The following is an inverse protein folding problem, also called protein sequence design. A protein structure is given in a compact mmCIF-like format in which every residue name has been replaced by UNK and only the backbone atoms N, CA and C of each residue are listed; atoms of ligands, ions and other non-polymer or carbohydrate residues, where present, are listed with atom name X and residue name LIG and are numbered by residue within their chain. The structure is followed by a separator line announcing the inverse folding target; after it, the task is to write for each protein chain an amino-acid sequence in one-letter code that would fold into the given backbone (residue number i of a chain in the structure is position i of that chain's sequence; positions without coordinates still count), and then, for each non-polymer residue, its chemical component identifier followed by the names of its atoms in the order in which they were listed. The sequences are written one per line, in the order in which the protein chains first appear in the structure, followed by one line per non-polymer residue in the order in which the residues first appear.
data_IF_278465073895
#
_entry.id   IF_278465073895
#
_cell.length_a   1.000
_cell.length_b   1.000
_cell.length_c   1.000
_cell.angle_alpha   90.00
_cell.angle_beta   90.00
_cell.angle_gamma   90.00
#
_symmetry.space_group_name_H-M   'P 1'
#
loop_
_entity.id
_entity.type
_entity.pdbx_description
1 polymer ?
#
# COMPACT_ATOMS: atom_id res chain seq x y z
N UNK A 1 2.68 -15.72 16.10
CA UNK A 1 3.31 -14.85 15.72
C UNK A 1 3.53 -13.93 16.32
N UNK A 2 4.37 -12.87 16.52
CA UNK A 2 5.27 -11.94 17.46
C UNK A 2 4.52 -10.98 17.16
N UNK A 3 3.44 -10.26 18.06
CA UNK A 3 2.99 -9.10 17.84
C UNK A 3 3.52 -8.22 17.90
N UNK A 4 3.33 -7.39 16.79
CA UNK A 4 4.51 -6.15 16.80
C UNK A 4 3.75 -5.06 17.52
N UNK A 5 4.63 -5.15 18.61
CA UNK A 5 4.29 -3.87 19.50
C UNK A 5 5.04 -2.78 19.07
N UNK A 6 3.81 -2.22 18.89
CA UNK A 6 4.31 -0.33 18.87
C UNK A 6 4.49 0.25 20.13
N UNK A 7 5.95 0.96 20.46
CA UNK A 7 6.02 1.76 21.66
C UNK A 7 6.47 2.64 21.59
N UNK A 8 5.70 3.57 21.85
CA UNK A 8 6.23 5.24 22.06
C UNK A 8 7.49 5.49 22.03
N UNK A 9 7.86 7.01 21.10
CA UNK A 9 9.13 7.54 21.19
C UNK A 9 9.11 7.66 22.90
N UNK A 10 10.41 7.41 23.51
CA UNK A 10 10.86 7.88 24.77
C UNK A 10 11.67 9.18 24.83
N UNK A 11 11.07 10.21 25.28
CA UNK A 11 11.56 11.88 25.11
C UNK A 11 11.86 12.52 24.19
N UNK A 12 11.08 12.22 23.21
CA UNK A 12 11.04 12.59 21.59
C UNK A 12 9.83 12.69 21.03
N UNK A 13 9.00 13.63 20.72
CA UNK A 13 7.79 13.83 20.22
C UNK A 13 8.04 13.72 18.35
N UNK A 14 7.16 13.34 17.97
CA UNK A 14 7.19 12.95 16.55
C UNK A 14 5.55 13.50 15.51
N UNK A 15 5.95 14.63 14.52
CA UNK A 15 5.04 15.06 13.95
C UNK A 15 5.01 14.30 12.41
N UNK A 16 3.99 14.00 11.90
CA UNK A 16 3.81 13.09 10.57
C UNK A 16 2.82 13.86 9.78
N UNK A 17 3.51 14.63 8.79
CA UNK A 17 2.57 15.04 7.42
C UNK A 17 2.28 13.74 6.78
N UNK A 18 1.46 13.19 6.44
CA UNK A 18 0.88 12.28 5.77
C UNK A 18 0.11 12.77 4.59
N UNK A 19 0.83 12.26 3.27
CA UNK A 19 0.88 13.25 1.90
C UNK A 19 0.08 11.77 1.33
N UNK A 20 -1.02 12.09 0.70
CA UNK A 20 -1.94 10.66 0.20
C UNK A 20 -1.61 11.10 -1.65
N UNK A 21 -1.46 9.86 -2.25
CA UNK A 21 -0.55 10.20 -3.32
C UNK A 21 -2.03 9.73 -4.03
N UNK A 22 -1.57 10.11 -6.10
CA UNK A 22 -2.87 9.84 -6.34
C UNK A 22 -3.16 8.68 -7.13
N UNK A 23 -2.34 7.68 -6.28
CA UNK A 23 -2.44 6.33 -6.29
C UNK A 23 -1.94 5.22 -5.40
N UNK A 24 -2.77 4.24 -5.35
CA UNK A 24 -2.01 2.79 -4.49
C UNK A 24 -1.05 2.55 -5.03
N UNK A 25 0.25 1.94 -4.46
CA UNK A 25 1.84 1.05 -4.85
C UNK A 25 0.93 -0.45 -4.63
N UNK A 26 1.69 -0.91 -5.57
CA UNK A 26 0.47 -2.50 -5.74
C UNK A 26 1.24 -3.39 -4.74
N UNK A 27 0.24 -3.95 -3.79
CA UNK A 27 0.97 -5.06 -2.83
C UNK A 27 -0.15 -5.96 -2.99
N UNK A 28 0.48 -7.45 -3.51
CA UNK A 28 0.12 -8.58 -3.23
C UNK A 28 0.86 -9.77 -2.11
N UNK A 29 -0.32 -10.57 -1.47
CA UNK A 29 1.16 -11.00 -0.36
C UNK A 29 1.22 -12.45 -1.11
N UNK A 30 0.54 -12.88 -2.66
CA UNK A 30 1.26 -14.01 -2.80
C UNK A 30 0.67 -13.36 -4.93
N UNK A 31 1.90 -14.02 -5.42
CA UNK A 31 1.79 -13.48 -6.88
C UNK A 31 0.37 -13.92 -7.38
N UNK A 32 0.02 -12.61 -8.14
CA UNK A 32 -1.21 -12.85 -8.99
C UNK A 32 -0.96 -14.28 -10.15
N UNK A 33 -1.87 -14.98 -10.10
CA UNK A 33 -1.76 -16.12 -11.18
C UNK A 33 -2.01 -15.80 -12.83
N UNK A 34 -2.72 -13.84 -13.13
CA UNK A 34 -2.60 -13.56 -13.90
C UNK A 34 -1.41 -13.30 -14.26
N UNK A 35 -0.19 -13.74 -15.15
CA UNK A 35 0.92 -12.82 -15.72
C UNK A 35 0.43 -11.34 -16.43
N UNK A 36 0.87 -10.59 -15.59
CA UNK A 36 0.50 -8.83 -16.27
C UNK A 36 1.44 -9.52 -17.64
N UNK A 37 0.41 -8.82 -18.69
CA UNK A 37 1.14 -8.82 -20.32
C UNK A 37 2.40 -8.01 -20.51
N UNK A 38 3.10 -8.78 -21.08
CA UNK A 38 4.60 -8.55 -20.70
C UNK A 38 5.25 -6.74 -21.68
N UNK A 39 4.10 -6.33 -21.72
CA UNK A 39 3.34 -5.22 -22.84
C UNK A 39 2.88 -4.06 -21.92
N UNK A 40 2.57 -4.48 -20.59
CA UNK A 40 1.42 -3.35 -20.07
C UNK A 40 2.58 -2.30 -19.69
N UNK A 41 2.28 -1.55 -20.02
CA UNK A 41 3.03 -0.13 -19.65
C UNK A 41 3.48 0.16 -18.48
N UNK A 42 5.06 0.21 -18.21
CA UNK A 42 5.04 0.58 -17.10
C UNK A 42 4.71 1.49 -15.84
N UNK A 43 4.16 2.75 -15.97
CA UNK A 43 4.13 4.02 -16.19
C UNK A 43 2.61 4.58 -15.63
N UNK A 44 1.84 3.44 -15.51
CA UNK A 44 0.49 4.21 -14.39
C UNK A 44 0.56 3.93 -13.13
N UNK A 45 1.75 3.63 -12.59
CA UNK A 45 1.61 4.01 -10.97
C UNK A 45 2.54 5.00 -10.83
N UNK A 46 3.01 6.32 -11.22
CA UNK A 46 4.19 7.03 -11.17
C UNK A 46 3.60 8.94 -10.57
N UNK A 47 3.82 9.32 -10.10
CA UNK A 47 3.60 10.61 -8.98
C UNK A 47 3.38 11.46 -10.28
N UNK A 48 2.20 12.70 -10.50
CA UNK A 48 2.70 13.41 -11.54
C UNK A 48 2.92 14.56 -11.51
N UNK A 49 3.58 15.15 -11.96
CA UNK A 49 4.58 16.70 -12.13
C UNK A 49 3.61 17.13 -11.51
N UNK A 50 2.98 17.54 -11.16
CA UNK A 50 2.22 18.66 -10.23
C UNK A 50 2.14 17.71 -8.81
N UNK A 51 1.71 16.88 -8.57
CA UNK A 51 2.11 16.18 -7.40
C UNK A 51 3.69 16.54 -7.23
N UNK A 52 4.68 16.10 -7.57
CA UNK A 52 6.04 16.11 -7.20
C UNK A 52 6.20 17.88 -7.29
N UNK A 53 5.78 18.73 -7.66
CA UNK A 53 6.10 20.14 -7.17
C UNK A 53 4.97 20.45 -6.35
N UNK A 54 4.06 19.73 -6.24
CA UNK A 54 3.51 20.44 -4.77
C UNK A 54 4.32 19.87 -3.65
N UNK A 55 4.97 18.33 -3.35
CA UNK A 55 5.88 18.06 -2.66
C UNK A 55 7.13 18.59 -2.40
N UNK A 56 7.72 19.27 -3.63
CA UNK A 56 8.92 20.09 -3.59
C UNK A 56 8.78 21.33 -2.57
N UNK A 57 7.72 22.00 -2.74
CA UNK A 57 7.07 23.09 -1.92
C UNK A 57 6.99 23.29 -0.49
N UNK A 58 6.09 21.48 -0.35
CA UNK A 58 5.96 20.87 1.25
C UNK A 58 7.25 21.04 1.95
N UNK A 59 8.20 20.09 0.98
CA UNK A 59 9.36 19.84 1.61
C UNK A 59 10.24 21.15 1.91
N UNK A 60 10.49 22.45 1.64
CA UNK A 60 11.05 23.51 1.06
C UNK A 60 10.44 24.24 2.50
N UNK A 61 9.21 24.45 3.17
CA UNK A 61 8.27 24.90 3.64
C UNK A 61 8.32 23.80 4.96
N UNK A 62 8.34 22.65 4.84
CA UNK A 62 7.89 21.89 6.57
C UNK A 62 9.28 21.78 7.19
N UNK A 63 10.37 21.28 5.82
CA UNK A 63 11.79 21.13 6.30
C UNK A 63 12.31 19.69 7.14
N UNK A 64 11.41 18.77 6.55
CA UNK A 64 11.05 17.69 7.35
C UNK A 64 12.75 17.06 7.55
N UNK A 65 13.19 16.04 8.81
CA UNK A 65 13.93 15.41 9.28
C UNK A 65 14.18 14.32 8.29
N UNK A 66 13.60 13.84 8.08
CA UNK A 66 13.03 12.57 6.91
C UNK A 66 11.61 12.39 6.03
N UNK A 67 11.87 11.60 5.14
CA UNK A 67 10.65 11.52 4.31
C UNK A 67 10.63 9.47 4.24
N UNK A 68 8.94 9.48 4.39
CA UNK A 68 9.07 7.81 3.77
C UNK A 68 8.24 7.64 2.63
N UNK A 69 8.05 6.47 2.37
CA UNK A 69 7.21 5.96 1.66
C UNK A 69 6.96 4.49 1.88
N UNK A 70 5.82 3.92 0.91
CA UNK A 70 5.15 2.62 1.22
C UNK A 70 5.92 1.98 -0.36
N UNK A 71 6.93 1.06 0.18
CA UNK A 71 7.89 -0.18 -1.26
C UNK A 71 6.65 -0.69 -1.71
N UNK A 72 5.93 -1.46 -1.42
CA UNK A 72 4.74 -2.46 -2.29
C UNK A 72 5.51 -3.83 -2.28
N UNK A 73 5.45 -3.56 -3.59
CA UNK A 73 6.11 -4.81 -4.19
C UNK A 73 7.26 -4.57 -5.19
N UNK A 74 7.75 -3.29 -5.09
CA UNK A 74 8.96 -3.06 -5.94
C UNK A 74 10.33 -3.35 -4.85
N UNK A 75 11.32 -3.64 -5.89
CA UNK A 75 12.62 -3.70 -5.02
C UNK A 75 13.30 -2.62 -4.33
N UNK A 76 14.10 -3.00 -3.61
CA UNK A 76 14.63 -1.82 -3.18
C UNK A 76 15.57 -0.89 -4.12
N UNK A 77 16.26 -1.72 -5.57
CA UNK A 77 16.39 -0.80 -6.34
C UNK A 77 15.53 0.20 -6.70
N UNK A 78 14.39 -0.63 -7.44
CA UNK A 78 12.84 0.36 -8.08
C UNK A 78 13.37 1.67 -7.26
N UNK A 79 13.12 1.05 -6.08
CA UNK A 79 12.56 2.42 -5.12
C UNK A 79 14.21 3.55 -5.44
N UNK A 80 14.91 3.19 -4.93
CA UNK A 80 16.56 4.19 -5.12
C UNK A 80 16.42 4.68 -6.12
N UNK A 81 16.47 3.79 -6.68
CA UNK A 81 17.27 3.90 -8.45
C UNK A 81 16.15 4.90 -9.50
N UNK A 82 14.96 4.59 -9.55
CA UNK A 82 13.92 4.15 -10.44
C UNK A 82 12.65 5.54 -10.01
N UNK A 83 12.71 5.59 -8.66
CA UNK A 83 11.67 6.06 -7.95
C UNK A 83 11.65 7.85 -8.37
N UNK A 84 10.56 8.39 -9.13
CA UNK A 84 10.77 10.18 -9.10
C UNK A 84 11.07 10.51 -7.67
N UNK A 85 10.35 10.23 -6.74
CA UNK A 85 10.21 10.73 -5.01
C UNK A 85 11.88 10.83 -4.59
N UNK A 86 12.21 9.63 -4.84
CA UNK A 86 13.72 9.18 -4.23
C UNK A 86 14.68 10.67 -4.84
N UNK A 87 14.75 10.62 -5.77
CA UNK A 87 15.08 11.73 -6.82
C UNK A 87 15.25 13.19 -5.89
N UNK A 88 13.60 13.38 -5.86
CA UNK A 88 13.31 14.73 -5.18
C UNK A 88 13.78 14.90 -4.22
N UNK A 89 13.94 14.20 -2.75
CA UNK A 89 14.36 13.84 -1.59
C UNK A 89 15.82 13.81 -1.69
N UNK A 90 16.29 13.14 -2.70
CA UNK A 90 18.09 13.90 -2.60
C UNK A 90 18.16 14.86 -2.99
N UNK A 91 17.25 15.59 -3.97
CA UNK A 91 17.91 16.96 -4.46
C UNK A 91 17.74 18.03 -3.01
N UNK A 92 16.94 17.73 -2.33
CA UNK A 92 16.56 18.48 -1.13
C UNK A 92 17.05 18.26 0.09
N UNK A 93 18.15 17.02 0.00
CA UNK A 93 19.37 16.88 0.91
C UNK A 93 18.44 16.26 2.09
N UNK A 94 17.27 15.76 2.04
CA UNK A 94 16.19 15.23 3.10
C UNK A 94 16.52 13.74 3.00
N UNK A 95 16.82 12.71 3.84
CA UNK A 95 16.66 11.28 3.75
C UNK A 95 15.45 10.81 3.08
N UNK A 96 15.63 9.93 2.67
CA UNK A 96 14.08 9.06 1.97
C UNK A 96 13.97 7.53 2.18
N UNK A 97 13.71 6.93 3.10
CA UNK A 97 13.15 5.56 3.61
C UNK A 97 12.10 5.01 2.74
N UNK A 98 12.20 3.08 2.33
CA UNK A 98 11.00 2.39 1.67
C UNK A 98 10.27 2.33 3.59
N UNK A 99 9.76 2.40 3.83
CA UNK A 99 8.57 1.37 4.68
C UNK A 99 7.89 0.14 4.03
N UNK A 100 7.78 -0.99 4.58
CA UNK A 100 6.92 -2.11 3.98
C UNK A 100 6.91 -3.20 5.32
N UNK A 101 6.77 -4.32 5.15
CA UNK A 101 7.04 -5.44 6.08
C UNK A 101 8.16 -5.96 5.55
N UNK A 102 8.94 -6.46 6.46
CA UNK A 102 9.96 -7.04 6.28
C UNK A 102 9.69 -8.35 5.83
N UNK A 103 11.09 -8.51 4.59
CA UNK A 103 11.06 -9.76 3.42
C UNK A 103 10.27 -10.98 4.07
N UNK A 104 10.98 -11.05 5.30
CA UNK A 104 10.75 -12.63 5.89
C UNK A 104 9.40 -12.80 6.68
N UNK A 105 8.89 -11.74 7.00
CA UNK A 105 8.30 -12.02 7.60
C UNK A 105 6.96 -12.25 6.57
N UNK A 106 7.00 -11.26 5.32
CA UNK A 106 5.96 -10.95 3.58
C UNK A 106 6.09 -12.89 3.68
N UNK A 107 7.31 -13.56 3.56
CA UNK A 107 7.53 -15.03 2.73
C UNK A 107 6.87 -15.78 4.12
N UNK A 108 6.44 -15.29 5.27
CA UNK A 108 6.04 -16.16 5.98
C UNK A 108 4.36 -16.47 5.81
N UNK A 109 4.19 -14.95 6.04
CA UNK A 109 2.68 -14.88 5.80
C UNK A 109 2.24 -14.83 4.16
N UNK A 110 2.91 -15.30 2.92
CA UNK A 110 2.50 -15.62 2.15
C UNK A 110 2.60 -16.99 1.98
N UNK A 111 3.53 -17.78 2.24
CA UNK A 111 3.26 -19.17 2.45
C UNK A 111 1.99 -19.80 3.29
N UNK A 112 1.50 -19.19 4.13
CA UNK A 112 0.32 -19.54 4.89
C UNK A 112 -0.95 -19.20 4.32
N UNK A 113 -1.04 -18.65 3.07
CA UNK A 113 -2.26 -18.02 2.25
C UNK A 113 -1.87 -19.03 1.13
N UNK A 114 -0.87 -19.46 1.00
CA UNK A 114 -0.31 -20.43 -0.65
C UNK A 114 -0.95 -21.30 0.05
N UNK A 115 -0.49 -21.86 1.51
CA UNK A 115 -1.20 -23.40 1.78
C UNK A 115 -2.83 -23.33 1.38
N UNK A 116 -3.12 -22.62 1.52
CA UNK A 116 -5.29 -22.69 1.63
C UNK A 116 -5.52 -22.42 0.41
N UNK A 117 -4.61 -21.70 -0.56
CA UNK A 117 -4.85 -21.57 -2.36
C UNK A 117 -4.50 -23.18 -2.77
N UNK A 118 -3.54 -24.21 -2.45
CA UNK A 118 -3.40 -25.29 -2.76
C UNK A 118 -4.53 -25.91 -2.59
N UNK A 119 -4.55 -25.73 -1.71
CA UNK A 119 -6.02 -26.62 -0.98
C UNK A 119 -7.34 -26.31 -1.83
N UNK A 120 -7.47 -25.07 -1.71
CA UNK A 120 -8.62 -24.58 -2.06
C UNK A 120 -8.59 -24.75 -4.02
N UNK A 121 -7.54 -25.79 -4.48
CA UNK A 121 -7.03 -26.03 -5.78
C UNK A 121 -7.49 -26.97 -6.09
N UNK A 122 -6.67 -27.81 -5.28
CA UNK A 122 -7.21 -29.20 -4.87
C UNK A 122 -8.70 -29.56 -4.95
N UNK A 123 -9.25 -29.20 -4.05
CA UNK A 123 -10.76 -29.15 -3.76
C UNK A 123 -11.71 -28.91 -5.41
N UNK A 124 -10.99 -28.28 -5.86
CA UNK A 124 -11.87 -27.59 -7.37
C UNK A 124 -11.68 -28.48 -8.02
N UNK A 125 -10.48 -29.05 -8.14
CA UNK A 125 -10.03 -30.25 -9.52
C UNK A 125 -10.90 -31.51 -8.99
N UNK A 126 -11.04 -31.71 -8.01
CA UNK A 126 -11.91 -33.03 -7.39
C UNK A 126 -13.23 -32.94 -7.73
N UNK A 127 -13.69 -31.69 -7.40
CA UNK A 127 -15.23 -31.28 -7.91
C UNK A 127 -15.74 -31.12 -9.25
N UNK A 128 -14.07 -31.16 -10.33
CA UNK A 128 -14.07 -31.02 -12.22
C UNK A 128 -14.18 -32.88 -11.92
N UNK A 129 -13.45 -33.28 -11.39
CA UNK A 129 -13.72 -34.80 -11.42
C UNK A 129 -14.88 -35.46 -11.23
N UNK A 130 -16.05 -34.74 -10.34
CA UNK A 130 -17.26 -35.47 -9.76
C UNK A 130 -18.48 -34.82 -11.25
N UNK A 131 -17.87 -33.64 -11.60
CA UNK A 131 -18.90 -33.00 -12.82
C UNK A 131 -18.85 -33.74 -14.17
N UNK A 132 -17.90 -34.55 -14.84
CA UNK A 132 -17.32 -34.96 -15.51
C UNK A 132 -18.20 -36.48 -15.79
N UNK A 133 -18.57 -36.77 -14.77
CA UNK A 133 -19.83 -38.48 -14.69
C UNK A 133 -20.75 -38.62 -14.99
N UNK A 134 -21.21 -38.73 -15.94
CA UNK A 134 -22.64 -38.80 -16.74
C UNK A 134 -24.02 -38.93 -16.90
N UNK A 135 -23.41 -39.17 -15.11
CA UNK A 135 -24.90 -39.91 -14.57
C UNK A 135 -24.97 -39.31 -13.12
N UNK A 136 -25.52 -38.47 -12.16
CA UNK A 136 -25.35 -38.97 -10.56
C UNK A 136 -26.27 -37.15 -10.24
N UNK A 137 -27.48 -37.50 -9.37
CA UNK A 137 -28.30 -36.84 -8.69
C UNK A 137 -26.73 -36.13 -7.74
N UNK A 138 -26.69 -34.99 -7.25
CA UNK A 138 -25.90 -34.11 -6.38
C UNK A 138 -25.62 -35.40 -5.38
N UNK A 139 -24.02 -36.01 -5.09
CA UNK A 139 -23.93 -36.29 -4.13
C UNK A 139 -23.45 -35.74 -2.63
N UNK A 140 -23.86 -36.29 -1.78
CA UNK A 140 -23.06 -35.55 -0.35
C UNK A 140 -22.05 -35.18 -0.19
N UNK A 141 -21.23 -35.96 -0.92
CA UNK A 141 -19.69 -35.74 -1.02
C UNK A 141 -19.01 -34.18 -1.58
N UNK A 142 -20.17 -34.13 -2.81
CA UNK A 142 -19.90 -32.81 -3.84
C UNK A 142 -20.46 -31.38 -3.24
N UNK A 143 -21.46 -31.58 -2.25
CA UNK A 143 -22.12 -30.61 -1.32
C UNK A 143 -21.18 -30.53 -0.23
N UNK A 144 -20.22 -31.06 0.63
CA UNK A 144 -20.05 -31.01 1.33
C UNK A 144 -18.49 -30.40 0.93
N UNK A 145 -18.00 -30.98 -0.41
CA UNK A 145 -16.52 -30.25 -1.10
C UNK A 145 -17.06 -29.02 -1.53
N UNK A 146 -18.33 -28.76 -1.79
CA UNK A 146 -18.61 -27.58 -2.48
C UNK A 146 -18.70 -26.54 -0.93
N UNK A 147 -19.13 -26.66 -0.46
CA UNK A 147 -19.26 -25.52 1.03
C UNK A 147 -18.39 -25.52 1.86
N UNK A 148 -17.54 -26.52 1.92
CA UNK A 148 -16.20 -26.11 2.30
C UNK A 148 -15.00 -25.42 1.60
N UNK A 149 -15.09 -25.00 0.02
CA UNK A 149 -14.61 -24.82 -0.86
C UNK A 149 -15.44 -23.18 -1.04
N UNK A 150 -16.14 -22.80 -0.34
CA UNK A 150 -17.10 -21.54 -0.30
C UNK A 150 -15.97 -21.08 1.40
N UNK A 151 -16.45 -21.89 2.27
CA UNK A 151 -15.39 -21.23 3.80
C UNK A 151 -14.05 -21.48 3.51
N UNK A 152 -12.97 -21.61 2.35
CA UNK A 152 -12.14 -21.93 2.43
C UNK A 152 -11.42 -20.47 1.53
N UNK A 153 -12.55 -20.16 0.44
CA UNK A 153 -12.29 -19.61 -0.24
C UNK A 153 -12.30 -18.03 0.57
N UNK A 154 -13.36 -17.77 1.72
CA UNK A 154 -14.31 -16.62 2.10
C UNK A 154 -12.65 -16.44 3.46
N UNK A 155 -11.69 -17.59 3.99
CA UNK A 155 -10.82 -17.66 4.96
C UNK A 155 -9.15 -17.05 4.18
N UNK A 156 -9.12 -17.56 2.74
CA UNK A 156 -8.15 -16.78 2.04
C UNK A 156 -8.78 -15.16 1.81
N UNK A 157 -9.59 -14.84 1.23
CA UNK A 157 -10.21 -13.21 1.05
C UNK A 157 -9.77 -12.64 2.42
N UNK A 158 -10.46 -12.96 3.85
CA UNK A 158 -10.28 -12.43 4.76
C UNK A 158 -8.83 -12.11 5.30
N UNK A 159 -7.50 -13.64 5.51
CA UNK A 159 -5.98 -13.18 5.55
C UNK A 159 -6.08 -12.33 4.65
N UNK A 160 -5.85 -12.39 3.28
CA UNK A 160 -4.92 -11.36 1.98
C UNK A 160 -5.73 -9.98 2.49
N UNK A 161 -6.92 -9.70 3.23
CA UNK A 161 -7.09 -8.68 3.86
C UNK A 161 -6.62 -7.91 5.29
N UNK A 162 -6.62 -8.94 6.27
CA UNK A 162 -5.45 -8.30 7.40
C UNK A 162 -4.25 -8.55 6.99
N UNK A 163 -3.65 -9.48 6.56
CA UNK A 163 -2.28 -8.45 5.99
C UNK A 163 -1.82 -7.37 4.82
N UNK A 164 -2.77 -6.99 4.30
CA UNK A 164 -3.14 -5.68 3.47
C UNK A 164 -3.38 -4.62 4.33
N UNK A 165 -4.31 -4.68 5.12
CA UNK A 165 -4.69 -3.18 6.25
C UNK A 165 -4.83 -3.59 7.50
N UNK A 166 -4.44 -4.47 8.40
CA UNK A 166 -3.92 -4.81 10.06
C UNK A 166 -2.47 -5.22 10.05
N UNK A 167 -1.99 -5.96 9.15
CA UNK A 167 -0.44 -6.06 9.23
C UNK A 167 0.64 -4.92 8.71
N UNK A 168 0.38 -4.96 7.05
CA UNK A 168 0.65 -3.73 6.68
C UNK A 168 1.11 -2.60 7.16
N UNK A 169 -0.34 -2.14 7.98
CA UNK A 169 0.22 -0.78 7.83
C UNK A 169 0.83 -0.15 9.43
N UNK A 170 0.43 -1.36 10.49
CA UNK A 170 1.39 -1.53 11.61
C UNK A 170 2.64 -1.91 10.90
N UNK A 171 3.27 -2.39 10.45
CA UNK A 171 4.90 -2.30 9.29
C UNK A 171 5.12 -1.02 9.00
N UNK A 172 4.23 -0.40 8.62
CA UNK A 172 4.33 1.09 7.87
C UNK A 172 4.37 2.15 8.87
N UNK A 173 4.09 2.23 9.67
CA UNK A 173 4.30 2.97 11.87
C UNK A 173 5.00 2.62 12.13
N UNK A 174 6.04 1.17 12.18
CA UNK A 174 6.50 0.66 13.38
C UNK A 174 8.43 1.17 11.80
N UNK A 175 7.99 1.03 10.75
CA UNK A 175 9.37 1.68 9.84
C UNK A 175 9.66 3.33 10.04
N UNK A 176 8.65 3.87 10.25
CA UNK A 176 8.25 5.61 10.83
C UNK A 176 8.60 5.46 12.20
N UNK A 177 8.39 5.17 12.95
CA UNK A 177 8.65 4.63 14.29
C UNK A 177 10.35 4.60 14.27
N UNK A 178 10.54 3.71 13.49
CA UNK A 178 11.61 3.46 14.03
C UNK A 178 13.11 4.22 13.32
N UNK A 179 12.98 4.75 12.45
CA UNK A 179 13.61 5.99 11.22
C UNK A 179 13.52 6.99 12.39
N UNK A 180 12.18 7.55 12.56
CA UNK A 180 12.40 8.45 13.59
C UNK A 180 13.49 8.14 14.95
N UNK A 181 13.38 6.96 15.73
CA UNK A 181 14.42 6.90 16.72
C UNK A 181 15.14 7.42 16.14
N UNK A 182 16.20 6.58 14.96
CA UNK A 182 17.47 7.38 14.64
C UNK A 182 18.06 8.81 14.44
N UNK A 183 16.94 9.58 14.23
CA UNK A 183 16.96 11.34 14.78
C UNK A 183 17.83 11.69 15.96
N UNK A 184 18.57 12.14 15.76
CA UNK A 184 19.24 12.77 17.28
C UNK A 184 18.66 14.30 17.63
N UNK A 185 17.33 14.35 17.23
CA UNK A 185 16.38 15.58 17.79
C UNK A 185 15.19 14.76 19.10
N UNK A 186 14.97 16.05 19.78
CA UNK A 186 13.72 16.05 20.30
C UNK A 186 12.11 16.41 19.22
N UNK A 187 12.66 17.19 18.68
CA UNK A 187 11.24 17.33 17.73
C UNK A 187 11.57 16.67 16.55
N UNK A 188 10.77 15.57 15.93
CA UNK A 188 11.26 15.05 14.62
C UNK A 188 9.65 15.51 13.77
N UNK A 189 10.02 15.62 12.52
CA UNK A 189 9.66 15.81 12.03
C UNK A 189 9.62 14.99 10.20
N UNK A 190 8.33 14.28 10.28
CA UNK A 190 8.59 13.34 8.74
C UNK A 190 7.17 13.50 8.27
N UNK A 191 7.64 13.45 6.54
CA UNK A 191 6.70 13.45 5.44
C UNK A 191 6.91 11.97 5.07
N UNK A 192 5.41 11.35 5.48
CA UNK A 192 4.94 9.90 5.14
C UNK A 192 3.77 10.22 3.82
N UNK A 193 4.96 9.70 2.66
CA UNK A 193 4.22 9.67 1.46
C UNK A 193 3.36 7.90 1.38
N UNK A 194 1.88 8.34 1.47
CA UNK A 194 0.95 6.76 1.58
C UNK A 194 0.10 6.80 0.44
N UNK A 195 -0.02 5.52 0.24
CA UNK A 195 -1.32 5.07 -0.55
C UNK A 195 -2.43 5.53 -0.24
N UNK A 196 -3.39 6.01 -0.96
CA UNK A 196 -5.00 6.93 -0.11
C UNK A 196 -5.83 5.18 0.07
N UNK A 197 -5.21 4.30 0.00
CA UNK A 197 -5.66 3.09 1.05
C UNK A 197 -5.61 2.92 2.42
N UNK A 198 -3.96 3.20 2.33
CA UNK A 198 -2.99 2.69 3.87
C UNK A 198 -3.83 4.20 4.67
N UNK A 199 -3.49 5.42 3.98
CA UNK A 199 -3.56 6.56 5.08
C UNK A 199 -4.17 6.82 6.06
N UNK A 200 -5.71 6.25 6.65
CA UNK A 200 -6.22 6.22 7.43
C UNK A 200 -6.07 5.29 8.69
N UNK A 201 -5.68 3.69 8.11
CA UNK A 201 -5.07 2.59 9.22
C UNK A 201 -3.73 3.45 9.69
N UNK A 202 -3.01 3.62 9.15
CA UNK A 202 -1.66 3.98 9.24
C UNK A 202 -1.84 5.32 10.13
N UNK A 203 -2.49 5.70 10.01
CA UNK A 203 -2.77 7.22 10.83
C UNK A 203 -3.44 7.02 12.40
N UNK A 204 -4.12 6.31 12.50
CA UNK A 204 -4.96 5.67 13.34
C UNK A 204 -3.40 4.85 14.77
N UNK A 205 -3.03 3.93 13.64
CA UNK A 205 -1.74 3.14 14.64
C UNK A 205 -0.65 4.20 15.34
N UNK A 206 -0.46 5.40 14.34
CA UNK A 206 0.89 6.38 14.81
C UNK A 206 0.37 7.57 16.05
N UNK A 207 -1.14 7.62 15.92
CA UNK A 207 -1.61 8.56 17.21
C UNK A 207 -2.06 7.90 18.37
N UNK A 208 -2.23 6.36 18.00
CA UNK A 208 -2.36 5.30 18.96
C UNK A 208 -0.85 5.25 20.11
N UNK A 209 -0.33 5.58 19.79
CA UNK A 209 1.58 5.69 20.16
C UNK A 209 1.96 7.33 20.15
N UNK A 210 1.14 8.08 20.36
CA UNK A 210 1.39 9.95 20.72
C UNK A 210 1.91 10.19 19.65
N UNK A 211 2.19 9.67 18.03
CA UNK A 211 2.27 11.21 17.38
C UNK A 211 1.46 11.78 16.84
N UNK A 212 1.98 12.89 16.88
CA UNK A 212 1.14 14.13 16.05
C UNK A 212 1.12 13.50 14.69
N UNK A 213 0.10 13.50 13.94
CA UNK A 213 -0.54 13.20 12.33
C UNK A 213 -1.42 14.40 11.47
N UNK A 214 -1.37 15.13 10.82
CA UNK A 214 -2.03 15.66 9.88
C UNK A 214 -1.74 15.16 8.63
N UNK A 215 -3.18 15.27 7.94
CA UNK A 215 -2.90 14.31 6.88
C UNK A 215 -3.27 15.64 5.59
N UNK A 216 -2.36 15.38 4.48
CA UNK A 216 -2.51 16.29 3.43
C UNK A 216 -3.11 15.09 2.32
N UNK A 217 -4.45 15.44 1.68
CA UNK A 217 -4.55 15.07 0.14
C UNK A 217 -4.86 16.05 -0.86
N UNK A 218 -4.16 16.35 -1.68
CA UNK A 218 -3.84 16.85 -3.00
C UNK A 218 -4.99 16.13 -3.71
N UNK A 219 -6.13 17.04 -4.07
CA UNK A 219 -7.37 17.20 -5.34
C UNK A 219 -7.06 18.08 -6.71
N UNK A 220 -7.17 17.19 -7.34
CA UNK A 220 -7.12 17.32 -9.02
C UNK A 220 -8.43 17.93 -9.24
N UNK A 221 -9.16 19.27 -9.65
CA UNK A 221 -9.91 19.86 -10.07
C UNK A 221 -9.84 20.25 -11.80
N UNK A 222 -10.62 19.97 -12.78
CA UNK A 222 -10.79 20.46 -14.12
C UNK A 222 -11.30 21.36 -13.77
N UNK A 223 -11.07 22.52 -14.05
CA UNK A 223 -10.93 23.81 -14.46
C UNK A 223 -11.70 24.50 -15.87
N UNK A 224 -12.62 24.64 -16.22
CA UNK A 224 -13.38 25.02 -17.51
C UNK A 224 -13.26 26.56 -17.53
N UNK A 225 -12.04 27.21 -18.10
CA UNK A 225 -12.45 28.45 -18.88
C UNK A 225 -13.36 28.75 -19.75
N UNK A 226 -14.66 29.15 -19.43
CA UNK A 226 -15.47 29.87 -20.27
C UNK A 226 -14.76 30.57 -21.62
N UNK A 227 -14.56 30.00 -22.83
CA UNK A 227 -14.41 31.05 -23.49
C UNK A 227 -15.75 31.82 -23.93
N UNK A 228 -15.82 33.37 -23.59
CA UNK A 228 -16.31 34.22 -23.67
C UNK A 228 -16.56 33.94 -25.55
N UNK A 229 -17.46 33.57 -26.22
CA UNK A 229 -17.09 34.08 -27.87
C UNK A 229 -17.77 35.21 -28.13
N UNK A 230 -17.13 36.06 -27.92
CA UNK A 230 -17.99 37.37 -28.82
C UNK A 230 -18.03 37.42 -30.39
N UNK A 231 -18.96 36.48 -30.83
CA UNK A 231 -19.22 36.17 -31.97
C UNK A 231 -20.35 37.35 -32.41
N UNK A 232 -19.75 38.68 -33.04
CA UNK A 232 -20.81 39.69 -33.87
C UNK A 232 -21.36 39.00 -34.82
N UNK A 233 -22.75 38.50 -34.99
CA UNK A 233 -23.36 38.64 -36.01
C UNK A 233 -23.76 39.19 -36.94
N UNK A 234 -23.22 39.33 -38.30
CA UNK A 234 -23.18 40.68 -39.32
C UNK A 234 -24.11 40.01 -40.06
N UNK A 235 -25.19 40.12 -40.04
CA UNK A 235 -26.33 40.25 -41.56
C UNK A 235 -25.29 40.10 -43.18
#
# INVERSE_FOLDING_TARGET
MKVLELSPLEDKTLRVIMVEKEYSEPFWVTEPLYERPKNSIPSIFKPSLAFCAFLEKLIDEVKPDFATEELGNRSLKEFREENVLAQLFKSKETPFFAVEIDEYAKESLASLVDEKKRLRDDIIKALEEFSNKKEKERSIEEEYLTAYLQCLQQEIEEAEYEIKFSVRERWIAMGIIENARKIEKREVTCIHISSPEHANGVKKILESVNVEVETIKPVKKLVFKEKTYSGELKD
#
